data_IF_058315455057
#
_entry.id   IF_058315455057
#
_cell.length_a   1.000
_cell.length_b   1.000
_cell.length_c   1.000
_cell.angle_alpha   90.00
_cell.angle_beta   90.00
_cell.angle_gamma   90.00
#
_symmetry.space_group_name_H-M   'P 1'
#
loop_
_entity.id
_entity.type
_entity.pdbx_description
1 polymer ?
#
# COMPACT_ATOMS: atom_id res chain seq x y z
N UNK A 1 -24.98 -2.99 19.11
CA UNK A 1 -24.34 -1.46 18.06
C UNK A 1 -23.21 -1.88 17.60
N UNK A 2 -23.26 -1.52 16.28
CA UNK A 2 -21.87 -1.84 15.85
C UNK A 2 -21.68 -0.10 15.49
N UNK A 3 -19.70 -0.28 15.95
CA UNK A 3 -19.04 1.09 15.76
C UNK A 3 -17.95 1.17 14.68
N UNK A 4 -17.75 2.13 13.53
CA UNK A 4 -16.62 1.89 12.91
C UNK A 4 -15.52 1.96 13.96
N UNK A 5 -14.61 1.02 13.57
CA UNK A 5 -13.13 1.01 13.86
C UNK A 5 -12.26 2.25 12.98
N UNK A 6 -11.58 3.10 13.94
CA UNK A 6 -10.40 3.94 12.87
C UNK A 6 -9.55 3.31 12.47
N UNK A 7 -9.73 3.59 10.65
CA UNK A 7 -8.35 2.53 9.99
C UNK A 7 -7.41 3.75 10.35
N UNK A 8 -6.03 2.94 11.00
CA UNK A 8 -5.14 3.59 11.31
C UNK A 8 -4.23 3.06 10.00
N UNK A 9 -4.12 4.14 9.20
CA UNK A 9 -2.82 3.52 7.83
C UNK A 9 -1.50 3.58 9.14
N UNK A 10 -1.00 2.82 8.43
CA UNK A 10 0.91 2.85 8.99
C UNK A 10 1.40 4.20 8.10
N UNK A 11 2.10 4.77 8.90
CA UNK A 11 2.76 6.04 8.84
C UNK A 11 4.29 6.09 9.00
N UNK A 12 5.11 4.96 9.05
CA UNK A 12 6.61 4.39 8.44
C UNK A 12 6.43 3.61 7.59
N UNK A 13 7.06 4.21 6.61
CA UNK A 13 7.07 3.54 5.07
C UNK A 13 8.54 3.06 5.13
N UNK A 14 9.76 2.88 5.86
CA UNK A 14 11.11 2.74 6.04
C UNK A 14 11.09 1.19 5.61
N UNK A 15 10.02 0.23 5.84
CA UNK A 15 10.33 -1.41 5.51
C UNK A 15 9.19 -1.92 4.58
N UNK A 16 9.84 -2.68 3.73
CA UNK A 16 8.70 -3.57 3.14
C UNK A 16 7.31 -3.99 3.63
N UNK A 17 7.86 -4.45 4.70
CA UNK A 17 6.31 -5.02 5.65
C UNK A 17 5.18 -3.88 5.75
N UNK A 18 5.42 -2.83 5.89
CA UNK A 18 4.84 -1.52 6.20
C UNK A 18 4.57 -1.18 4.68
N UNK A 19 5.17 -1.01 3.59
CA UNK A 19 4.84 -0.94 2.45
C UNK A 19 3.28 -1.94 2.11
N UNK A 20 3.55 -3.29 2.34
CA UNK A 20 2.40 -4.33 1.80
C UNK A 20 1.69 -4.55 2.72
N UNK A 21 1.86 -4.06 3.91
CA UNK A 21 0.06 -3.83 4.69
C UNK A 21 -0.49 -2.20 4.64
N UNK A 22 0.24 -1.56 3.59
CA UNK A 22 -0.68 -0.13 3.41
C UNK A 22 -1.07 -0.69 1.82
N UNK A 23 -0.28 -1.73 1.06
CA UNK A 23 -1.08 -2.16 0.00
C UNK A 23 -2.52 -2.55 0.07
N UNK A 24 -2.38 -3.69 1.04
CA UNK A 24 -3.99 -4.53 1.62
C UNK A 24 -4.33 -3.62 2.16
N UNK A 25 -4.42 -2.76 2.74
CA UNK A 25 -5.23 -1.89 3.79
C UNK A 25 -5.84 -0.71 2.34
N UNK A 26 -5.09 -0.34 1.47
CA UNK A 26 -5.77 0.71 0.26
C UNK A 26 -6.83 -0.09 -0.78
N UNK A 27 -5.99 -1.61 -1.21
CA UNK A 27 -6.82 -2.55 -1.94
C UNK A 27 -8.21 -2.92 -1.08
N UNK A 28 -8.10 -3.10 0.30
CA UNK A 28 -9.15 -3.12 1.01
C UNK A 28 -10.38 -2.07 1.02
N UNK A 29 -10.07 -0.93 1.02
CA UNK A 29 -11.05 0.49 0.81
C UNK A 29 -11.31 0.57 -0.67
N UNK A 30 -10.39 0.45 -1.70
CA UNK A 30 -10.63 0.98 -2.94
C UNK A 30 -12.00 1.04 -3.11
N UNK A 31 -12.73 0.05 -3.27
CA UNK A 31 -14.44 -0.10 -3.51
C UNK A 31 -14.85 1.55 -3.13
N UNK A 32 -14.73 1.77 -1.96
CA UNK A 32 -15.10 3.32 -0.86
C UNK A 32 -14.63 4.43 -1.37
N UNK A 33 -13.16 4.31 -1.87
CA UNK A 33 -12.55 5.02 -2.30
C UNK A 33 -12.47 5.60 -3.67
N UNK A 34 -12.65 6.44 -4.26
CA UNK A 34 -12.37 7.05 -5.91
C UNK A 34 -11.05 7.41 -6.18
N UNK A 35 -10.03 6.59 -5.84
CA UNK A 35 -8.72 6.87 -5.88
C UNK A 35 -8.08 5.95 -6.97
N UNK A 36 -7.55 6.89 -8.29
CA UNK A 36 -7.68 5.83 -9.77
C UNK A 36 -6.20 5.49 -9.46
N UNK A 37 -5.91 4.29 -10.13
CA UNK A 37 -4.49 3.61 -10.08
C UNK A 37 -3.56 4.13 -10.40
N UNK A 38 -3.66 4.99 -11.18
CA UNK A 38 -2.52 6.20 -11.38
C UNK A 38 -2.22 6.95 -10.31
N UNK A 39 -2.74 7.28 -9.19
CA UNK A 39 -1.97 7.67 -7.79
C UNK A 39 -1.45 7.07 -7.11
N UNK A 40 -1.63 5.52 -7.01
CA UNK A 40 -1.32 4.40 -6.44
C UNK A 40 -0.01 4.14 -7.18
N UNK A 41 0.59 4.54 -8.27
CA UNK A 41 1.28 4.32 -9.44
C UNK A 41 2.77 3.69 -8.51
N UNK A 42 3.34 5.19 -7.29
CA UNK A 42 4.40 5.02 -6.71
C UNK A 42 4.08 3.81 -5.98
N UNK A 43 3.51 3.57 -5.08
CA UNK A 43 3.88 2.87 -4.40
C UNK A 43 3.90 1.48 -4.91
N UNK A 44 2.93 1.21 -5.90
CA UNK A 44 3.07 -0.24 -6.81
C UNK A 44 4.95 -0.81 -7.59
N UNK A 45 5.70 0.68 -7.58
CA UNK A 45 7.04 0.99 -8.26
C UNK A 45 7.47 0.69 -6.57
N UNK A 46 7.28 1.10 -5.97
CA UNK A 46 8.62 0.65 -4.48
C UNK A 46 8.72 -1.06 -4.40
N UNK A 47 7.20 -1.66 -4.34
CA UNK A 47 7.02 -2.56 -4.36
C UNK A 47 7.47 -3.87 -5.40
N UNK A 48 7.78 -3.61 -6.34
CA UNK A 48 8.44 -4.58 -7.54
C UNK A 48 9.85 -4.72 -7.26
N UNK A 49 10.36 -3.80 -6.29
CA UNK A 49 11.68 -4.06 -5.85
C UNK A 49 12.70 -3.99 -7.42
N UNK A 50 13.61 -3.92 -7.25
CA UNK A 50 15.01 -3.73 -8.27
C UNK A 50 14.86 -5.09 -9.26
N UNK A 51 14.70 -4.95 -10.34
CA UNK A 51 14.10 -5.90 -11.12
C UNK A 51 15.63 -6.03 -12.03
N UNK A 52 16.84 -5.33 -11.26
CA UNK A 52 18.29 -6.01 -11.75
C UNK A 52 17.97 -7.61 -11.29
N UNK A 53 18.26 -7.93 -12.42
CA UNK A 53 18.93 -9.90 -11.70
C UNK A 53 20.29 -10.20 -12.09
N UNK A 54 21.21 -8.57 -11.59
CA UNK A 54 22.43 -8.83 -11.86
C UNK A 54 22.96 -8.36 -10.40
N UNK A 55 22.20 -8.41 -9.11
CA UNK A 55 22.67 -8.79 -8.05
C UNK A 55 23.81 -9.75 -7.99
N UNK A 56 24.68 -9.37 -7.13
CA UNK A 56 25.84 -10.68 -6.54
C UNK A 56 25.66 -11.69 -5.77
#
# INVERSE_FOLDING_TARGET
SITPQLLKLATDFKTLNNLQRLLGTVNWVRPYLRISTKTLAPLFNTLKGDMDLTSP
#
